data_IF_801416270308
#
_entry.id   IF_801416270308
#
_cell.length_a   1.000
_cell.length_b   1.000
_cell.length_c   1.000
_cell.angle_alpha   90.00
_cell.angle_beta   90.00
_cell.angle_gamma   90.00
#
_symmetry.space_group_name_H-M   'P 1'
#
loop_
_entity.id
_entity.type
_entity.pdbx_description
1 polymer ?
#
# COMPACT_ATOMS: atom_id res chain seq x y z
N UNK A 1 -13.28 -12.24 9.86
CA UNK A 1 -11.80 -11.60 10.24
C UNK A 1 -11.35 -12.23 8.58
N UNK A 2 -10.84 -10.91 8.17
CA UNK A 2 -10.52 -11.54 6.52
C UNK A 2 -8.90 -11.37 6.41
N UNK A 3 -7.98 -11.77 5.78
CA UNK A 3 -6.87 -11.90 5.73
C UNK A 3 -6.90 -11.75 4.52
N UNK A 4 -6.35 -11.20 3.60
CA UNK A 4 -5.90 -11.34 1.92
C UNK A 4 -4.35 -11.33 2.31
N UNK A 5 -3.61 -12.38 2.19
CA UNK A 5 -2.03 -12.42 2.43
C UNK A 5 -1.75 -13.14 0.33
N UNK A 6 -1.16 -12.60 -0.48
CA UNK A 6 -0.63 -13.06 -1.39
C UNK A 6 0.80 -12.33 -1.81
N UNK A 7 1.09 -12.86 -3.23
CA UNK A 7 1.51 -12.13 -4.33
C UNK A 7 1.30 -11.61 -5.00
N UNK A 8 1.04 -10.36 -5.25
CA UNK A 8 -0.07 -9.69 -6.31
C UNK A 8 0.55 -9.42 -7.58
N UNK A 9 0.35 -9.19 -8.49
CA UNK A 9 0.88 -8.80 -9.99
C UNK A 9 -0.27 -7.74 -10.20
N UNK A 10 0.56 -6.86 -11.01
CA UNK A 10 -0.30 -6.03 -11.71
C UNK A 10 0.55 -5.12 -12.69
N UNK A 11 -0.36 -5.19 -13.59
CA UNK A 11 0.18 -4.76 -14.97
C UNK A 11 -0.37 -3.11 -15.29
N UNK A 12 0.44 -2.28 -15.05
CA UNK A 12 0.01 -1.13 -15.22
C UNK A 12 0.55 -0.81 -16.78
N UNK A 13 0.01 0.55 -17.43
CA UNK A 13 0.39 1.12 -18.63
C UNK A 13 1.04 2.01 -18.87
N UNK A 14 2.25 1.70 -19.32
CA UNK A 14 3.50 2.70 -19.17
C UNK A 14 3.16 3.97 -19.92
N UNK A 15 3.32 5.13 -19.35
CA UNK A 15 3.15 6.42 -19.70
C UNK A 15 4.03 6.52 -21.42
N UNK A 16 5.05 6.04 -22.25
CA UNK A 16 5.79 6.32 -22.73
C UNK A 16 6.12 5.10 -23.59
N UNK A 17 6.29 3.80 -22.84
CA UNK A 17 6.69 2.49 -23.70
C UNK A 17 6.52 1.24 -22.88
N UNK A 18 5.38 0.26 -23.18
CA UNK A 18 5.31 -0.85 -22.45
C UNK A 18 3.85 -0.95 -21.57
N UNK A 19 4.09 -2.29 -20.95
CA UNK A 19 3.33 -2.47 -19.68
C UNK A 19 4.48 -2.48 -18.71
N UNK A 20 4.28 -2.22 -17.47
CA UNK A 20 5.11 -2.01 -16.15
C UNK A 20 4.14 -3.35 -15.75
N UNK A 21 5.16 -4.37 -15.20
CA UNK A 21 4.78 -5.04 -14.19
C UNK A 21 5.25 -5.16 -13.32
N UNK A 22 4.14 -4.98 -12.33
CA UNK A 22 5.13 -4.62 -10.68
C UNK A 22 4.41 -6.10 -9.75
N UNK A 23 4.74 -6.39 -9.11
CA UNK A 23 5.08 -7.43 -8.17
C UNK A 23 5.38 -6.98 -7.41
N UNK A 24 4.64 -7.22 -6.18
CA UNK A 24 4.67 -6.86 -4.72
C UNK A 24 3.57 -7.56 -3.56
N UNK A 25 4.55 -8.23 -2.57
CA UNK A 25 3.46 -9.00 -1.31
C UNK A 25 2.31 -7.93 -0.62
N UNK A 26 1.15 -8.40 -1.23
CA UNK A 26 -0.16 -7.55 -0.51
C UNK A 26 -0.62 -8.38 0.65
N UNK A 27 -0.98 -7.29 1.91
CA UNK A 27 -1.45 -7.80 2.74
C UNK A 27 -2.88 -7.02 3.31
N UNK A 28 -4.17 -7.58 3.11
CA UNK A 28 -5.08 -6.81 3.65
C UNK A 28 -5.78 -7.01 4.87
N UNK A 29 -5.91 -6.73 5.91
CA UNK A 29 -6.14 -6.66 6.94
C UNK A 29 -7.81 -5.86 7.45
N UNK A 30 -8.74 -7.07 7.23
CA UNK A 30 -10.16 -6.56 7.53
C UNK A 30 -10.80 -7.08 9.08
N UNK A 31 -10.43 -6.62 9.98
CA UNK A 31 -11.02 -7.75 11.20
C UNK A 31 -12.21 -7.04 11.61
N UNK A 32 -12.42 -5.34 11.52
CA UNK A 32 -13.90 -4.59 11.58
C UNK A 32 -14.39 -4.40 10.19
N UNK A 33 -16.14 -3.54 10.23
CA UNK A 33 -16.12 -2.94 8.74
C UNK A 33 -16.29 -1.83 8.82
N UNK A 34 -15.18 -1.05 10.14
CA UNK A 34 -14.87 0.31 10.25
C UNK A 34 -13.11 0.82 9.65
N UNK A 35 -12.48 -0.41 9.70
CA UNK A 35 -11.43 0.14 8.90
C UNK A 35 -10.54 -1.04 7.99
N UNK A 36 -9.89 -0.49 7.18
CA UNK A 36 -9.30 -1.80 6.16
C UNK A 36 -7.69 -1.23 6.05
N UNK A 37 -7.19 -1.89 6.91
CA UNK A 37 -5.62 -1.73 6.91
C UNK A 37 -4.91 -2.44 5.60
N UNK A 38 -4.40 -1.85 3.86
CA UNK A 38 -3.37 -2.63 3.35
C UNK A 38 -2.12 -2.42 3.61
N UNK A 39 -1.27 -3.34 3.41
CA UNK A 39 -0.07 -3.05 3.42
C UNK A 39 1.00 -3.92 2.30
N UNK A 40 1.64 -3.21 1.40
CA UNK A 40 2.37 -3.72 0.39
C UNK A 40 3.89 -3.53 0.78
N UNK A 41 4.52 -4.81 0.42
CA UNK A 41 5.75 -5.13 0.70
C UNK A 41 6.21 -4.99 -0.91
N UNK A 42 7.74 -4.18 -0.79
CA UNK A 42 8.54 -4.13 -2.14
C UNK A 42 9.25 -5.50 -2.42
N UNK A 43 8.98 -6.17 -3.36
CA UNK A 43 9.60 -7.48 -3.30
C UNK A 43 10.73 -7.26 -5.06
N UNK A 44 11.26 -6.06 -4.96
CA UNK A 44 12.24 -5.91 -5.83
C UNK A 44 11.77 -5.31 -7.05
N UNK A 45 10.56 -4.17 -6.91
CA UNK A 45 10.13 -3.11 -8.09
C UNK A 45 11.56 -1.90 -7.03
N UNK A 46 11.53 -1.12 -7.21
CA UNK A 46 11.96 0.31 -7.24
C UNK A 46 10.92 1.44 -6.67
N UNK A 47 9.89 0.61 -5.83
CA UNK A 47 9.54 2.07 -5.10
C UNK A 47 9.41 2.74 -3.98
N UNK A 48 10.95 2.82 -3.75
CA UNK A 48 11.77 4.18 -3.18
C UNK A 48 12.29 4.94 -4.47
N UNK A 49 12.13 4.96 -5.50
CA UNK A 49 12.47 6.14 -6.26
C UNK A 49 11.88 6.97 -6.69
N UNK A 50 10.89 6.57 -8.25
CA UNK A 50 9.57 7.46 -8.37
C UNK A 50 8.90 7.02 -9.36
N UNK A 51 7.24 7.04 -9.22
CA UNK A 51 6.53 7.78 -9.61
C UNK A 51 5.20 7.65 -8.66
N UNK A 52 4.67 8.76 -8.35
CA UNK A 52 3.83 9.40 -7.73
C UNK A 52 2.38 8.07 -8.31
N UNK A 53 2.44 8.81 -10.12
CA UNK A 53 1.33 7.88 -10.77
C UNK A 53 0.90 6.30 -10.29
N UNK A 54 2.38 5.73 -10.61
CA UNK A 54 2.25 4.84 -10.36
C UNK A 54 1.79 3.85 -8.77
N UNK A 55 1.76 4.86 -8.13
CA UNK A 55 1.55 4.18 -6.58
C UNK A 55 0.14 4.69 -6.73
N UNK A 56 -0.44 5.97 -7.18
CA UNK A 56 -1.52 6.11 -7.29
C UNK A 56 -2.69 5.05 -8.15
N UNK A 57 -2.52 4.76 -9.56
CA UNK A 57 -2.75 3.49 -10.21
C UNK A 57 -2.82 2.33 -9.71
N UNK A 58 -1.86 1.46 -8.50
CA UNK A 58 -1.82 0.68 -7.80
C UNK A 58 -2.99 0.52 -6.85
N UNK A 59 -3.33 1.88 -5.95
CA UNK A 59 -3.98 1.89 -5.25
C UNK A 59 -5.10 1.90 -5.71
N UNK A 60 -5.51 2.82 -6.64
CA UNK A 60 -7.13 2.56 -7.72
C UNK A 60 -7.15 1.21 -7.80
N UNK A 61 -6.33 0.10 -8.47
CA UNK A 61 -6.41 -1.21 -8.63
C UNK A 61 -6.85 -2.08 -7.49
N UNK A 62 -6.30 -1.94 -6.21
CA UNK A 62 -6.75 -2.76 -5.56
C UNK A 62 -7.65 -2.56 -4.83
N UNK A 63 -8.35 -1.16 -4.47
CA UNK A 63 -9.46 -0.61 -3.84
C UNK A 63 -10.33 -1.18 -4.82
N UNK A 64 -10.46 -1.04 -6.10
CA UNK A 64 -11.55 -1.34 -7.37
C UNK A 64 -11.62 -2.76 -6.98
N UNK A 65 -10.40 -3.55 -7.33
CA UNK A 65 -10.69 -5.16 -7.23
C UNK A 65 -10.72 -5.65 -5.99
N UNK A 66 -10.69 -5.22 -5.05
CA UNK A 66 -11.10 -5.75 -3.53
C UNK A 66 -12.51 -5.02 -2.56
N UNK A 67 -12.81 -4.17 -3.62
CA UNK A 67 -13.69 -3.57 -3.01
C UNK A 67 -13.87 -2.79 -1.69
N UNK A 68 -12.67 -1.95 -1.73
CA UNK A 68 -12.12 -1.64 -0.40
C UNK A 68 -12.93 -0.04 -0.57
N UNK A 69 -13.13 0.84 1.18
CA UNK A 69 -13.65 1.76 1.18
C UNK A 69 -12.45 2.58 1.32
N UNK A 70 -12.50 3.78 0.37
CA UNK A 70 -11.49 4.52 0.51
C UNK A 70 -11.73 5.56 1.44
N UNK A 71 -12.83 5.94 2.05
CA UNK A 71 -12.53 6.84 3.28
C UNK A 71 -12.18 6.11 5.15
N UNK A 72 -11.96 4.82 5.02
CA UNK A 72 -11.74 3.98 6.04
C UNK A 72 -10.61 3.13 5.33
N UNK A 73 -9.92 3.23 4.54
CA UNK A 73 -8.24 3.06 3.97
C UNK A 73 -7.03 3.56 5.03
N UNK A 74 -6.70 2.53 5.45
CA UNK A 74 -5.08 2.83 5.72
C UNK A 74 -3.90 1.94 4.70
N UNK A 75 -3.23 2.89 4.33
CA UNK A 75 -2.21 2.13 3.16
C UNK A 75 -0.81 2.39 3.80
N UNK A 76 -0.20 1.18 4.10
CA UNK A 76 1.34 1.35 4.65
C UNK A 76 2.46 0.45 3.58
N UNK A 77 3.51 1.11 3.36
CA UNK A 77 4.60 0.86 2.25
C UNK A 77 5.23 0.31 3.23
N UNK A 78 5.99 -1.22 3.15
CA UNK A 78 7.25 -1.68 3.85
C UNK A 78 7.94 -2.11 2.95
N UNK A 79 9.41 -1.62 3.31
CA UNK A 79 10.34 -1.60 2.57
C UNK A 79 11.64 -2.60 2.90
N UNK A 80 12.20 -3.88 2.39
CA UNK A 80 12.66 -4.72 2.92
C UNK A 80 14.11 -3.91 2.56
N UNK A 81 15.09 -4.18 3.49
CA UNK A 81 16.49 -3.28 3.41
C UNK A 81 17.23 -4.03 2.78
N UNK A 82 17.07 -5.20 1.93
CA UNK A 82 17.92 -5.91 0.60
C UNK A 82 17.79 -4.87 -0.33
N UNK A 83 16.84 -3.69 -0.54
CA UNK A 83 16.89 -2.78 -1.72
C UNK A 83 16.70 -1.70 -1.25
N UNK A 84 17.12 -0.76 0.04
CA UNK A 84 17.11 0.13 0.47
C UNK A 84 18.57 -0.04 1.22
N UNK A 85 19.15 1.45 1.62
CA UNK A 85 19.96 1.88 1.91
C UNK A 85 19.52 1.97 3.34
N UNK A 86 20.41 1.44 4.52
CA UNK A 86 20.46 1.46 5.93
C UNK A 86 20.04 2.57 6.73
N UNK A 87 19.74 3.44 6.05
CA UNK A 87 19.14 4.63 6.82
C UNK A 87 17.55 4.99 6.38
N UNK A 88 17.11 4.29 5.56
CA UNK A 88 15.33 4.85 5.15
C UNK A 88 14.78 3.96 6.38
N UNK A 89 13.90 4.72 6.76
CA UNK A 89 12.49 3.75 7.69
C UNK A 89 12.04 2.66 6.48
N UNK A 90 11.76 1.66 7.26
CA UNK A 90 11.10 0.85 6.89
C UNK A 90 10.11 0.19 6.83
N UNK A 91 9.37 1.31 7.22
CA UNK A 91 7.39 1.09 6.80
C UNK A 91 7.65 2.81 6.38
N UNK A 92 6.29 3.36 5.50
CA UNK A 92 5.85 4.37 5.33
C UNK A 92 3.97 4.32 5.29
N UNK A 93 3.40 4.79 6.15
CA UNK A 93 1.82 5.45 5.94
C UNK A 93 1.98 6.15 4.88
N UNK A 94 0.99 5.94 3.67
CA UNK A 94 0.83 7.14 2.30
C UNK A 94 -0.62 7.08 2.82
N UNK A 95 -0.54 8.69 2.68
CA UNK A 95 -1.85 9.09 2.63
C UNK A 95 -2.37 9.57 1.03
N UNK A 96 -3.11 10.01 0.53
CA UNK A 96 -3.76 10.24 -0.88
C UNK A 96 -4.77 11.31 -0.70
N UNK A 97 -4.87 12.06 -1.72
CA UNK A 97 -6.15 13.03 -1.37
C UNK A 97 -6.70 11.91 -2.55
N UNK A 98 -8.75 11.81 -2.44
CA UNK A 98 -9.38 11.39 -3.13
C UNK A 98 -10.49 12.20 -4.10
N UNK A 99 -10.32 11.62 -4.82
CA UNK A 99 -11.57 12.10 -6.16
C UNK A 99 -12.60 10.93 -7.09
N UNK A 100 -13.53 10.94 -6.93
CA UNK A 100 -14.29 10.31 -7.70
C UNK A 100 -13.59 8.79 -7.50
N UNK A 101 -13.48 8.35 -6.42
CA UNK A 101 -12.83 6.79 -6.26
C UNK A 101 -11.58 6.34 -6.92
N UNK A 102 -10.80 7.62 -7.20
CA UNK A 102 -9.44 7.80 -7.62
C UNK A 102 -8.50 8.69 -6.59
N UNK A 103 -7.14 7.75 -6.26
CA UNK A 103 -6.18 8.30 -5.60
C UNK A 103 -4.89 9.36 -5.97
N UNK A 104 -4.95 10.75 -5.49
CA UNK A 104 -3.66 11.83 -6.23
C UNK A 104 -3.48 11.93 -5.33
N UNK A 105 -2.13 13.10 -5.30
CA UNK A 105 -1.45 13.64 -4.80
C UNK A 105 -0.76 12.41 -3.13
N UNK A 106 0.02 11.38 -3.30
CA UNK A 106 0.27 10.90 -2.20
C UNK A 106 1.03 11.01 -1.48
N UNK A 107 1.27 10.93 0.03
CA UNK A 107 2.44 11.79 0.90
C UNK A 107 3.06 10.76 1.67
N UNK A 108 3.69 10.35 1.61
CA UNK A 108 4.92 9.57 2.50
C UNK A 108 5.50 9.75 4.16
N UNK A 109 4.86 9.14 5.38
CA UNK A 109 4.88 9.28 6.31
C UNK A 109 5.44 8.60 6.91
N UNK A 110 6.84 8.75 7.35
CA UNK A 110 7.79 7.55 7.28
C UNK A 110 7.26 6.97 9.04
N UNK A 111 7.08 5.45 9.09
CA UNK A 111 6.40 5.40 10.75
C UNK A 111 7.21 4.08 11.36
N UNK A 112 7.45 4.17 12.23
CA UNK A 112 8.33 2.69 13.14
C UNK A 112 7.79 1.28 12.96
N UNK A 113 8.06 0.43 12.74
CA UNK A 113 7.83 -1.04 13.28
C UNK A 113 6.35 -1.17 14.48
N UNK A 114 6.61 -0.48 15.17
CA UNK A 114 5.66 -0.45 16.56
C UNK A 114 4.63 0.12 15.72
N UNK A 115 4.50 1.71 14.99
CA UNK A 115 3.35 2.30 15.09
C UNK A 115 2.37 1.35 13.49
N UNK A 116 3.18 0.74 13.03
CA UNK A 116 2.82 -0.34 11.76
C UNK A 116 1.96 -1.52 11.98
N UNK A 117 2.93 -1.77 13.45
CA UNK A 117 2.12 -2.75 13.99
C UNK A 117 0.47 -2.73 14.40
N UNK A 118 0.69 -1.37 14.89
CA UNK A 118 -0.68 -0.65 15.77
C UNK A 118 -1.64 -0.26 15.18
N UNK A 119 -1.38 0.07 13.80
CA UNK A 119 -2.15 0.31 12.42
C UNK A 119 -2.70 -0.98 11.63
N UNK A 120 -1.45 -1.91 12.07
CA UNK A 120 -2.88 -3.32 11.52
C UNK A 120 -3.20 -4.05 13.13
N UNK A 121 -3.08 -3.77 14.57
CA UNK A 121 -3.47 -4.40 15.56
C UNK A 121 -4.46 -3.81 16.22
N UNK A 122 -4.81 -2.39 15.65
CA UNK A 122 -5.99 -1.35 16.42
C UNK A 122 -6.70 -2.13 15.45
N UNK A 123 -6.99 -2.32 14.47
CA UNK A 123 -7.91 -3.30 13.73
C UNK A 123 -8.10 -4.25 14.48
N UNK A 124 -7.52 -5.21 15.07
CA UNK A 124 -7.58 -6.04 15.63
C UNK A 124 -8.35 -6.31 17.47
N UNK A 125 -7.96 -5.44 17.87
CA UNK A 125 -7.56 -4.65 19.42
C UNK A 125 -9.35 -3.75 19.73
N UNK A 126 -10.54 -3.71 19.33
CA UNK A 126 -11.39 -2.86 19.46
C UNK A 126 -12.40 -3.96 19.37
N UNK A 127 -12.50 -4.96 20.17
CA UNK A 127 -13.80 -5.52 20.89
C UNK A 127 -14.28 -5.02 21.96
#
# INVERSE_FOLDING_TARGET
>A
MKIIDQIYHCQMPGQVFGVWQLQCHLRIFQPHHDVQTVMITDMGFEMGWFIPYLIEKLVDQIVREFRLDPSRLIWIEHYTPTFRKPSCADFSQVTFDWHNGKATNPQWNEITPTTAQALISEALLSS
#
